data_IF_467604547372
#
_entry.id   IF_467604547372
#
_cell.length_a   1.000
_cell.length_b   1.000
_cell.length_c   1.000
_cell.angle_alpha   90.00
_cell.angle_beta   90.00
_cell.angle_gamma   90.00
#
_symmetry.space_group_name_H-M   'P 1'
#
loop_
_entity.id
_entity.type
_entity.pdbx_description
1 polymer ?
#
# COMPACT_ATOMS: atom_id res chain seq x y z
N UNK A 1 -0.50 -36.72 45.90
CA UNK A 1 -0.82 -37.83 44.91
C UNK A 1 -0.18 -37.75 43.44
N UNK A 2 0.52 -38.89 43.01
CA UNK A 2 0.71 -38.98 41.46
C UNK A 2 1.05 -37.84 40.93
N UNK A 3 2.93 -38.01 41.36
CA UNK A 3 4.26 -38.41 39.89
C UNK A 3 3.95 -38.05 38.62
N UNK A 4 5.31 -37.46 38.54
CA UNK A 4 6.09 -38.23 37.14
C UNK A 4 6.28 -37.06 35.85
N UNK A 5 7.14 -36.47 35.31
CA UNK A 5 8.70 -37.16 35.15
C UNK A 5 9.50 -35.77 34.80
N UNK A 6 10.71 -35.59 34.83
CA UNK A 6 12.29 -35.20 34.56
C UNK A 6 11.66 -34.84 32.74
N UNK A 7 12.99 -33.78 32.19
CA UNK A 7 14.23 -34.06 32.16
C UNK A 7 14.86 -32.74 31.79
N UNK A 8 16.19 -32.56 32.27
CA UNK A 8 17.07 -31.34 31.88
C UNK A 8 18.56 -32.00 31.48
N UNK A 9 18.92 -31.66 29.91
CA UNK A 9 20.37 -32.06 30.27
C UNK A 9 21.43 -30.25 29.13
N UNK A 10 22.13 -29.48 29.49
CA UNK A 10 23.27 -29.32 30.23
C UNK A 10 24.34 -29.79 29.47
N UNK A 11 25.34 -28.60 28.74
CA UNK A 11 26.64 -28.46 28.23
C UNK A 11 27.74 -29.77 27.89
N UNK A 12 28.14 -29.13 26.73
CA UNK A 12 29.32 -29.17 27.03
C UNK A 12 29.96 -28.72 25.90
N UNK A 13 31.33 -28.31 25.92
CA UNK A 13 32.52 -27.41 25.31
C UNK A 13 33.31 -28.27 24.95
N UNK A 14 34.48 -27.63 23.80
CA UNK A 14 36.04 -28.33 23.35
C UNK A 14 36.13 -29.46 23.18
N UNK A 15 36.99 -29.80 21.52
CA UNK A 15 37.83 -30.56 21.52
C UNK A 15 38.46 -30.03 20.48
N UNK A 16 39.93 -29.93 20.25
CA UNK A 16 40.92 -29.57 19.37
C UNK A 16 42.18 -30.37 19.09
N UNK A 17 42.41 -31.30 18.26
CA UNK A 17 44.01 -31.38 17.86
C UNK A 17 44.03 -32.05 15.85
N UNK A 18 44.14 -31.79 15.12
CA UNK A 18 46.19 -31.15 14.71
C UNK A 18 46.40 -33.12 14.48
N UNK A 19 46.67 -33.21 12.98
CA UNK A 19 48.08 -33.78 12.61
C UNK A 19 47.69 -33.60 10.91
N UNK A 20 48.50 -33.10 9.85
CA UNK A 20 49.65 -33.67 9.40
C UNK A 20 49.49 -34.89 8.53
N UNK A 21 49.75 -34.55 7.76
CA UNK A 21 50.81 -34.06 6.27
C UNK A 21 50.28 -33.95 4.69
N UNK A 22 50.60 -33.37 4.20
CA UNK A 22 52.34 -32.78 3.72
C UNK A 22 51.90 -32.12 2.31
N UNK A 23 53.15 -30.79 1.91
CA UNK A 23 52.90 -30.02 0.78
C UNK A 23 53.88 -28.54 1.60
N UNK A 24 54.93 -28.86 1.10
CA UNK A 24 55.36 -27.24 1.69
C UNK A 24 56.36 -26.92 0.18
N UNK A 25 55.95 -25.63 -0.30
CA UNK A 25 56.94 -24.20 -0.72
C UNK A 25 56.64 -22.90 -0.82
N UNK A 26 56.60 -21.96 -0.10
CA UNK A 26 56.81 -20.81 -0.29
C UNK A 26 55.67 -19.99 -0.11
N UNK A 27 55.68 -18.66 0.07
CA UNK A 27 56.80 -17.58 0.19
C UNK A 27 56.44 -16.12 1.30
N UNK A 28 57.14 -14.90 2.14
CA UNK A 28 56.01 -13.69 2.23
C UNK A 28 55.26 -13.62 2.81
N UNK A 29 54.89 -13.36 3.83
CA UNK A 29 54.92 -11.78 4.28
C UNK A 29 54.48 -11.72 5.91
N UNK A 30 55.12 -11.71 6.89
CA UNK A 30 55.40 -11.07 8.39
C UNK A 30 56.09 -10.56 9.19
N UNK A 31 56.55 -8.98 8.71
CA UNK A 31 57.30 -8.41 9.49
C UNK A 31 57.76 -6.85 8.92
N UNK A 32 56.95 -6.07 9.47
CA UNK A 32 57.69 -5.38 10.82
C UNK A 32 56.33 -4.38 11.17
N UNK A 33 56.94 -4.65 13.00
CA UNK A 33 56.13 -3.67 13.89
C UNK A 33 57.07 -2.62 14.25
N UNK A 34 56.94 -1.69 14.67
CA UNK A 34 58.10 -0.70 15.46
C UNK A 34 59.03 0.13 14.28
N UNK A 35 58.48 1.52 14.20
CA UNK A 35 59.61 2.57 14.28
C UNK A 35 58.80 4.18 14.33
N UNK A 36 58.85 5.09 15.58
CA UNK A 36 58.65 6.20 15.50
C UNK A 36 56.75 6.93 15.95
N UNK A 37 56.88 6.67 17.51
CA UNK A 37 56.64 8.03 17.64
C UNK A 37 57.14 9.11 18.16
N UNK A 38 57.00 10.37 17.40
CA UNK A 38 57.30 11.51 17.80
C UNK A 38 57.11 12.91 17.09
N UNK A 39 56.61 13.23 17.98
CA UNK A 39 56.03 15.37 17.22
C UNK A 39 56.01 15.34 15.91
N UNK A 40 54.73 16.15 15.25
CA UNK A 40 54.63 17.57 15.07
C UNK A 40 52.83 17.77 14.85
N UNK A 41 52.95 19.08 15.48
CA UNK A 41 51.83 19.76 15.54
C UNK A 41 50.83 20.43 14.74
N UNK A 42 49.51 20.77 15.04
CA UNK A 42 48.78 21.44 14.31
C UNK A 42 48.74 20.93 12.68
N UNK A 43 47.42 20.23 12.94
CA UNK A 43 46.81 20.32 11.62
C UNK A 43 45.12 19.88 12.16
N UNK A 44 44.04 20.79 11.74
CA UNK A 44 42.66 20.98 11.79
C UNK A 44 42.04 19.69 10.88
N UNK A 45 41.08 18.65 11.58
CA UNK A 45 40.82 17.54 11.11
C UNK A 45 39.47 18.34 10.55
N UNK A 46 39.50 18.96 9.48
CA UNK A 46 37.35 19.21 9.24
C UNK A 46 36.84 17.64 9.28
N UNK A 47 35.48 17.90 9.75
CA UNK A 47 34.64 17.00 10.10
C UNK A 47 34.04 17.14 8.38
N UNK A 48 33.87 15.81 8.05
CA UNK A 48 33.26 15.63 6.59
C UNK A 48 31.52 15.82 6.97
N UNK A 49 30.99 16.79 6.92
CA UNK A 49 29.58 16.97 6.86
C UNK A 49 28.69 15.56 6.70
N UNK A 50 29.04 14.62 6.99
CA UNK A 50 27.82 14.03 7.24
C UNK A 50 26.47 14.18 7.05
N UNK A 51 26.03 14.89 5.86
CA UNK A 51 24.45 15.01 5.81
C UNK A 51 23.56 14.12 6.68
N UNK A 52 22.60 14.49 8.02
CA UNK A 52 21.76 13.92 8.10
C UNK A 52 20.59 13.46 7.07
N UNK A 53 20.80 12.71 6.34
CA UNK A 53 19.57 12.23 5.70
C UNK A 53 18.74 12.16 6.46
N UNK A 54 17.85 12.90 6.08
CA UNK A 54 15.98 12.66 6.52
C UNK A 54 15.66 11.55 6.90
N UNK A 55 15.83 10.58 8.09
CA UNK A 55 14.77 9.49 7.54
C UNK A 55 13.89 9.72 7.57
N UNK A 56 12.56 9.71 6.56
CA UNK A 56 11.68 9.40 6.29
C UNK A 56 10.95 8.93 7.35
N UNK A 57 9.97 9.72 8.16
CA UNK A 57 8.88 9.13 9.15
C UNK A 57 8.48 7.83 8.62
N UNK A 58 8.13 7.54 8.10
CA UNK A 58 7.39 6.32 7.49
C UNK A 58 7.22 4.91 8.26
N UNK A 59 8.16 4.47 9.20
CA UNK A 59 8.50 3.33 9.99
C UNK A 59 6.60 3.42 11.08
N UNK A 60 6.53 2.74 10.78
CA UNK A 60 5.29 2.33 11.36
C UNK A 60 3.72 2.84 10.75
N UNK A 61 3.70 3.78 10.06
CA UNK A 61 2.82 4.35 9.55
C UNK A 61 1.73 3.52 8.70
N UNK A 62 0.27 3.54 9.23
CA UNK A 62 -0.26 1.74 8.98
C UNK A 62 -1.26 2.52 7.45
N UNK A 63 -1.35 1.79 6.94
CA UNK A 63 -1.97 2.09 5.52
C UNK A 63 -2.79 0.84 4.96
N UNK A 64 -4.34 1.49 4.78
CA UNK A 64 -5.59 0.78 4.63
C UNK A 64 -5.67 0.87 2.69
N UNK A 65 -6.20 -1.00 2.83
CA UNK A 65 -6.41 -1.41 1.31
C UNK A 65 -7.91 -1.51 1.18
N UNK A 66 -8.39 -1.06 -0.01
CA UNK A 66 -9.87 -1.88 -0.03
C UNK A 66 -9.86 -2.40 -1.38
N UNK A 67 -9.51 -3.52 -1.97
CA UNK A 67 -9.63 -4.36 -3.39
C UNK A 67 -11.49 -3.79 -3.33
N UNK A 68 -12.05 -3.14 -4.26
CA UNK A 68 -13.40 -2.92 -4.26
C UNK A 68 -14.29 -4.07 -5.02
N UNK A 69 -15.06 -4.39 -4.42
CA UNK A 69 -16.34 -5.79 -4.80
C UNK A 69 -15.60 -6.82 -4.17
N UNK A 70 -16.30 -8.17 -4.75
CA UNK A 70 -16.08 -9.23 -4.20
C UNK A 70 -16.84 -9.95 -5.09
N UNK A 71 -16.88 -11.75 -5.38
CA UNK A 71 -17.22 -12.25 -5.83
C UNK A 71 -18.92 -12.19 -6.19
N UNK A 72 -19.55 -12.50 -5.07
CA UNK A 72 -20.49 -12.49 -5.02
C UNK A 72 -21.28 -10.92 -4.31
N UNK A 73 -21.73 -10.21 -4.83
CA UNK A 73 -22.85 -9.02 -4.36
C UNK A 73 -23.65 -9.18 -3.51
N UNK A 74 -23.91 -8.25 -2.72
CA UNK A 74 -24.71 -8.26 -1.37
C UNK A 74 -25.79 -6.94 -1.94
N UNK A 75 -27.25 -7.46 -1.99
CA UNK A 75 -28.29 -6.76 -2.34
C UNK A 75 -29.07 -6.39 -1.41
N UNK A 76 -29.02 -6.90 0.07
CA UNK A 76 -29.07 -6.45 1.24
C UNK A 76 -28.88 -4.84 1.76
N UNK A 77 -29.91 -4.07 2.20
CA UNK A 77 -29.27 -2.74 2.64
C UNK A 77 -28.86 -2.19 3.67
N UNK A 78 -28.01 -1.22 3.36
CA UNK A 78 -27.50 -0.06 4.64
C UNK A 78 -27.44 1.10 4.15
N UNK A 79 -27.16 1.80 5.33
CA UNK A 79 -26.99 3.56 5.97
C UNK A 79 -26.08 4.05 4.53
N UNK A 80 -26.31 4.74 4.22
CA UNK A 80 -25.48 5.49 2.92
C UNK A 80 -24.66 5.96 4.15
N UNK A 81 -24.53 6.58 5.20
CA UNK A 81 -23.74 7.48 5.99
C UNK A 81 -23.91 7.47 7.68
N UNK A 82 -23.24 7.41 8.93
CA UNK A 82 -24.05 7.07 9.99
C UNK A 82 -24.88 8.15 10.91
N UNK A 83 -26.28 7.08 10.77
CA UNK A 83 -27.75 7.85 11.55
C UNK A 83 -28.86 8.29 10.51
N UNK A 84 -27.84 7.83 9.24
CA UNK A 84 -29.13 8.20 7.75
C UNK A 84 -29.81 7.34 7.70
N UNK A 85 -31.50 7.70 7.34
CA UNK A 85 -32.51 7.22 6.65
C UNK A 85 -32.26 6.40 5.53
N UNK A 86 -31.47 7.29 4.80
CA UNK A 86 -31.28 6.94 3.62
C UNK A 86 -30.40 5.60 3.23
N UNK A 87 -30.99 4.59 2.80
CA UNK A 87 -30.05 3.23 2.09
C UNK A 87 -29.74 2.71 0.74
N UNK A 88 -28.54 1.96 0.78
CA UNK A 88 -28.45 1.70 -0.47
C UNK A 88 -27.75 -0.29 -0.41
N UNK A 89 -27.42 -0.54 -1.34
CA UNK A 89 -27.01 -2.70 -1.56
C UNK A 89 -26.12 -1.88 -1.08
N UNK A 90 -25.77 -3.12 -0.08
CA UNK A 90 -24.45 -3.76 0.97
C UNK A 90 -22.94 -3.13 0.19
N UNK A 91 -23.42 -3.83 -0.59
CA UNK A 91 -22.10 -3.77 -2.60
C UNK A 91 -22.61 -4.56 -3.49
N UNK A 92 -21.80 -4.13 -4.68
CA UNK A 92 -22.38 -4.54 -5.78
C UNK A 92 -21.06 -5.96 -6.51
N UNK A 93 -21.48 -6.62 -7.50
CA UNK A 93 -20.73 -7.24 -8.28
C UNK A 93 -19.31 -6.57 -8.63
N UNK A 94 -19.34 -5.30 -9.04
CA UNK A 94 -18.37 -4.52 -10.07
C UNK A 94 -19.01 -4.81 -11.10
N UNK A 95 -17.58 -3.92 -12.38
CA UNK A 95 -17.86 -4.20 -13.70
C UNK A 95 -17.14 -5.53 -14.05
N UNK A 96 -17.51 -5.96 -15.24
CA UNK A 96 -16.33 -6.63 -15.62
C UNK A 96 -15.65 -6.02 -17.41
N UNK A 97 -14.46 -6.98 -17.70
CA UNK A 97 -13.69 -6.51 -19.04
C UNK A 97 -14.72 -7.33 -19.94
N UNK A 98 -14.88 -5.75 -20.67
CA UNK A 98 -16.05 -6.14 -22.15
C UNK A 98 -14.67 -6.81 -22.91
N UNK A 99 -13.55 -7.06 -23.12
CA UNK A 99 -12.72 -8.02 -24.07
C UNK A 99 -11.96 -8.84 -23.33
N UNK A 100 -11.76 -8.54 -22.23
CA UNK A 100 -10.85 -9.97 -21.64
C UNK A 100 -11.95 -10.35 -20.54
N UNK A 101 -13.36 -10.35 -20.25
CA UNK A 101 -13.69 -10.82 -19.60
C UNK A 101 -13.14 -11.14 -18.23
N UNK A 102 -12.60 -10.46 -17.63
CA UNK A 102 -11.75 -10.50 -16.05
C UNK A 102 -13.36 -9.25 -15.14
N UNK A 103 -13.88 -10.17 -14.52
CA UNK A 103 -14.46 -9.06 -13.07
C UNK A 103 -13.90 -8.36 -12.30
N UNK A 104 -14.14 -6.94 -12.27
CA UNK A 104 -13.62 -6.21 -11.33
C UNK A 104 -13.07 -5.99 -10.25
N UNK A 105 -13.96 -7.19 -9.22
CA UNK A 105 -13.06 -7.67 -7.97
C UNK A 105 -11.93 -8.91 -8.29
N UNK A 106 -11.78 -9.33 -9.41
CA UNK A 106 -10.16 -9.93 -9.77
C UNK A 106 -9.04 -8.87 -10.14
N UNK A 107 -9.54 -7.73 -11.12
CA UNK A 107 -8.31 -7.01 -11.55
C UNK A 107 -8.32 -5.75 -10.04
N UNK A 108 -9.27 -5.71 -9.37
CA UNK A 108 -8.90 -5.05 -7.87
C UNK A 108 -8.11 -5.45 -7.30
N UNK A 109 -8.06 -6.42 -6.76
CA UNK A 109 -7.78 -7.76 -5.92
C UNK A 109 -6.09 -8.03 -6.30
N UNK A 110 -6.06 -8.33 -7.39
CA UNK A 110 -4.52 -8.42 -8.38
C UNK A 110 -3.54 -6.93 -7.70
N UNK A 111 -4.54 -5.69 -8.46
CA UNK A 111 -3.51 -4.44 -7.95
C UNK A 111 -3.60 -4.43 -6.17
N UNK A 112 -4.39 -4.55 -5.75
CA UNK A 112 -4.50 -4.59 -4.34
C UNK A 112 -3.26 -5.55 -3.63
N UNK A 113 -2.90 -6.58 -3.73
CA UNK A 113 -1.90 -7.31 -3.67
C UNK A 113 -0.35 -6.87 -3.77
N UNK A 114 -0.32 -6.29 -5.03
CA UNK A 114 1.41 -6.09 -5.70
C UNK A 114 0.72 -4.51 -4.63
N UNK A 115 0.21 -3.59 -4.54
CA UNK A 115 0.07 -2.39 -3.92
C UNK A 115 0.40 -2.98 -2.01
N UNK A 116 0.11 -3.68 -1.53
CA UNK A 116 0.74 -4.33 -0.35
C UNK A 116 1.68 -4.69 -0.67
N UNK A 117 2.73 -5.52 -1.31
CA UNK A 117 3.97 -6.17 -1.23
C UNK A 117 4.68 -4.82 -1.44
N UNK A 118 4.74 -3.83 -2.05
CA UNK A 118 5.33 -2.16 -2.61
C UNK A 118 5.08 -1.96 -1.94
N UNK A 119 4.05 -1.43 -0.86
CA UNK A 119 4.04 -0.54 0.59
C UNK A 119 4.92 -1.24 1.60
N UNK A 120 4.80 -2.39 2.12
CA UNK A 120 5.47 -3.57 2.91
C UNK A 120 6.66 -3.32 2.80
N UNK A 121 7.55 -3.89 0.96
CA UNK A 121 8.42 -3.12 1.08
C UNK A 121 9.12 -2.31 1.52
N UNK A 122 8.35 -0.99 1.33
CA UNK A 122 8.95 0.40 1.70
C UNK A 122 8.65 0.45 3.41
N UNK A 123 8.53 -0.25 4.47
CA UNK A 123 8.46 -0.32 5.54
C UNK A 123 6.84 0.02 6.34
N UNK A 124 5.76 0.46 5.36
CA UNK A 124 4.72 0.66 5.82
C UNK A 124 3.94 -0.47 6.35
N UNK A 125 3.16 -0.54 7.31
CA UNK A 125 1.97 -2.06 8.03
C UNK A 125 0.74 -1.61 6.45
N UNK A 126 0.26 -2.64 6.57
CA UNK A 126 -0.77 -2.70 5.43
C UNK A 126 -1.45 -3.30 5.83
N UNK A 127 -2.83 -3.15 5.64
CA UNK A 127 -4.35 -3.30 6.20
C UNK A 127 -5.34 -3.45 5.00
N UNK A 128 -5.46 -4.65 4.50
CA UNK A 128 -6.65 -4.88 3.71
C UNK A 128 -7.83 -5.56 4.12
N UNK A 129 -8.87 -5.10 3.94
CA UNK A 129 -10.24 -5.31 3.63
C UNK A 129 -10.40 -6.37 3.10
N UNK A 130 -9.98 -7.31 2.17
CA UNK A 130 -9.66 -8.21 1.56
C UNK A 130 -8.90 -8.56 1.15
N UNK A 131 -8.14 -10.29 1.57
CA UNK A 131 -7.43 -11.08 0.23
C UNK A 131 -7.69 -12.07 -0.77
N UNK A 132 -9.40 -12.13 -0.28
CA UNK A 132 -9.55 -13.47 -1.19
C UNK A 132 -10.81 -12.82 -2.14
N UNK A 133 -11.30 -13.51 -3.05
CA UNK A 133 -12.74 -13.13 -3.49
C UNK A 133 -13.88 -13.94 -2.75
N UNK A 134 -13.99 -14.73 -1.68
CA UNK A 134 -14.89 -15.12 -1.33
C UNK A 134 -14.91 -14.38 -0.30
N UNK A 135 -15.68 -13.39 -0.22
CA UNK A 135 -16.33 -12.59 0.98
C UNK A 135 -17.09 -12.00 0.87
N UNK A 136 -17.73 -11.40 1.99
CA UNK A 136 -19.12 -11.01 2.33
C UNK A 136 -18.94 -9.88 2.77
N UNK A 137 -18.80 -8.45 2.60
CA UNK A 137 -18.29 -7.32 3.31
C UNK A 137 -18.59 -6.39 2.61
N UNK A 138 -19.76 -6.02 3.52
CA UNK A 138 -20.40 -4.53 2.71
C UNK A 138 -19.24 -3.43 2.71
N UNK A 139 -19.65 -2.38 2.22
CA UNK A 139 -19.10 -0.48 2.43
C UNK A 139 -19.19 0.06 3.23
N UNK A 140 -20.08 -0.02 4.33
CA UNK A 140 -19.97 0.30 5.62
C UNK A 140 -18.89 -0.62 6.43
N UNK A 141 -18.82 -2.27 5.93
CA UNK A 141 -18.33 -2.92 6.78
C UNK A 141 -16.77 -2.57 6.60
N UNK A 142 -16.40 -2.53 5.54
CA UNK A 142 -14.81 -1.89 4.83
C UNK A 142 -14.67 -0.97 5.77
N UNK A 143 -15.57 -0.05 5.49
CA UNK A 143 -14.55 1.34 6.22
C UNK A 143 -14.81 1.38 7.67
N UNK A 144 -15.53 0.27 8.21
CA UNK A 144 -15.59 0.88 9.99
C UNK A 144 -14.38 -0.60 10.53
N UNK A 145 -14.07 -1.37 9.23
CA UNK A 145 -13.13 -2.08 9.64
C UNK A 145 -11.35 -1.27 9.73
N UNK A 146 -11.54 -0.25 8.61
CA UNK A 146 -10.15 0.78 8.09
C UNK A 146 -9.92 1.88 9.79
N UNK A 147 -11.29 2.42 9.89
CA UNK A 147 -11.32 3.05 10.99
C UNK A 147 -10.72 2.01 12.63
N UNK A 148 -11.38 1.03 12.57
CA UNK A 148 -10.67 0.20 14.21
C UNK A 148 -9.42 0.22 13.75
N UNK A 149 -8.97 0.09 12.25
CA UNK A 149 -7.39 -0.59 12.22
C UNK A 149 -6.69 0.79 12.78
N UNK A 150 -6.71 2.05 12.94
CA UNK A 150 -6.18 3.12 13.11
C UNK A 150 -5.49 3.52 11.68
N UNK A 151 -5.81 3.23 10.80
CA UNK A 151 -4.98 3.43 9.66
C UNK A 151 -4.52 4.77 9.24
N UNK A 152 -3.17 5.25 8.90
CA UNK A 152 -3.32 7.21 8.29
C UNK A 152 -4.03 7.31 7.21
N UNK A 153 -4.42 6.74 6.12
CA UNK A 153 -4.57 6.58 5.19
C UNK A 153 -5.39 5.60 4.48
N UNK A 154 -6.10 5.56 3.82
CA UNK A 154 -7.67 4.96 3.30
C UNK A 154 -7.96 4.58 1.45
N UNK A 155 -7.04 3.87 0.86
CA UNK A 155 -7.64 3.95 -0.80
C UNK A 155 -7.99 2.64 -0.85
N UNK A 156 -9.54 2.74 -2.16
CA UNK A 156 -9.76 1.67 -2.43
C UNK A 156 -9.63 1.67 -3.58
N UNK A 157 -9.36 0.65 -4.44
CA UNK A 157 -9.45 0.22 -5.56
C UNK A 157 -10.65 -0.29 -6.39
N UNK A 158 -10.71 0.47 -7.77
CA UNK A 158 -11.96 0.21 -8.25
C UNK A 158 -11.43 0.38 -9.65
N UNK A 159 -12.70 0.07 -10.73
CA UNK A 159 -12.03 0.43 -12.52
C UNK A 159 -13.45 0.45 -13.20
N UNK A 160 -13.89 1.61 -13.71
CA UNK A 160 -14.93 2.11 -14.01
C UNK A 160 -15.70 1.58 -15.02
N UNK A 161 -17.55 1.46 -15.26
CA UNK A 161 -18.19 0.75 -16.24
C UNK A 161 -19.15 1.79 -17.05
N UNK A 162 -18.94 2.30 -18.39
CA UNK A 162 -19.33 2.80 -18.94
C UNK A 162 -20.12 2.43 -19.71
N UNK A 163 -21.80 2.89 -20.58
CA UNK A 163 -22.48 3.01 -21.44
C UNK A 163 -21.41 3.32 -22.98
N UNK A 164 -20.79 4.54 -22.64
CA UNK A 164 -20.04 4.79 -23.48
C UNK A 164 -18.71 3.83 -23.59
N UNK A 165 -18.40 3.06 -24.71
CA UNK A 165 -17.12 2.55 -24.65
C UNK A 165 -16.11 2.99 -25.01
N UNK A 166 -15.75 4.34 -25.67
CA UNK A 166 -14.95 5.13 -25.82
C UNK A 166 -14.56 5.98 -24.41
N UNK A 167 -15.26 6.26 -23.68
CA UNK A 167 -14.90 6.59 -22.14
C UNK A 167 -13.36 6.14 -21.46
N UNK A 168 -12.58 6.58 -21.16
CA UNK A 168 -10.96 6.29 -20.53
C UNK A 168 -10.44 7.37 -19.81
N UNK A 169 -9.55 6.89 -19.11
CA UNK A 169 -8.69 7.48 -18.18
C UNK A 169 -8.97 7.34 -16.75
N UNK A 170 -7.85 7.90 -15.70
CA UNK A 170 -8.02 7.70 -14.63
C UNK A 170 -9.12 8.73 -13.74
N UNK A 171 -10.03 8.58 -12.73
CA UNK A 171 -10.12 9.60 -11.87
C UNK A 171 -10.43 9.29 -10.19
N UNK A 172 -10.14 10.05 -9.86
CA UNK A 172 -10.61 10.07 -8.21
C UNK A 172 -12.02 10.27 -7.65
N UNK A 173 -12.30 9.52 -6.75
CA UNK A 173 -13.67 9.91 -6.21
C UNK A 173 -13.52 10.00 -4.56
N UNK A 174 -13.92 11.38 -4.60
CA UNK A 174 -13.57 11.51 -2.18
C UNK A 174 -15.11 12.92 -2.02
N UNK A 175 -15.72 12.57 -1.11
CA UNK A 175 -16.43 13.70 -0.14
C UNK A 175 -16.26 14.81 -0.85
N UNK A 176 -17.52 16.11 -1.29
CA UNK A 176 -17.40 17.24 -1.42
C UNK A 176 -17.30 17.68 -0.05
N UNK A 177 -17.10 19.31 -0.04
CA UNK A 177 -17.24 20.11 1.22
C UNK A 177 -18.47 20.14 2.00
N UNK A 178 -19.43 19.81 1.15
CA UNK A 178 -20.44 20.25 1.85
C UNK A 178 -20.76 19.05 2.54
N UNK A 179 -20.40 17.79 2.67
CA UNK A 179 -20.57 16.54 3.06
C UNK A 179 -20.67 16.43 4.37
N UNK A 180 -21.79 17.07 5.24
CA UNK A 180 -21.69 16.52 6.99
C UNK A 180 -20.97 15.49 7.17
N UNK A 181 -20.96 13.99 6.88
CA UNK A 181 -20.33 12.88 7.26
C UNK A 181 -19.13 13.03 7.54
N UNK A 182 -18.34 13.83 6.58
CA UNK A 182 -16.66 13.31 6.44
C UNK A 182 -16.15 14.59 6.95
N UNK A 183 -16.84 15.87 7.76
CA UNK A 183 -16.23 17.02 7.80
C UNK A 183 -14.59 16.92 8.01
N UNK A 184 -14.62 16.04 9.31
CA UNK A 184 -13.55 16.03 10.00
C UNK A 184 -12.25 15.81 8.92
N UNK A 185 -12.71 14.77 8.06
CA UNK A 185 -11.40 14.47 7.01
C UNK A 185 -11.44 14.44 5.83
N UNK A 186 -12.37 15.82 5.20
CA UNK A 186 -12.37 16.29 3.95
C UNK A 186 -11.55 16.98 3.10
N UNK A 187 -11.41 17.78 3.81
CA UNK A 187 -10.05 18.60 3.70
C UNK A 187 -8.71 17.45 3.42
N UNK A 188 -8.21 16.65 4.16
CA UNK A 188 -7.39 15.83 4.05
C UNK A 188 -7.40 14.82 2.94
N UNK A 189 -8.44 14.44 2.52
CA UNK A 189 -8.78 13.96 1.77
C UNK A 189 -9.38 14.19 0.13
N UNK A 190 -9.82 15.24 0.03
CA UNK A 190 -9.82 15.63 -0.87
C UNK A 190 -8.13 16.54 -1.26
N UNK A 191 -7.75 16.68 -0.67
CA UNK A 191 -5.62 16.82 -1.01
C UNK A 191 -5.49 15.58 -1.21
N UNK A 192 -5.69 14.56 -0.41
CA UNK A 192 -4.54 13.32 -0.97
C UNK A 192 -5.22 12.46 -2.24
N UNK A 193 -7.00 12.72 -2.41
CA UNK A 193 -7.09 12.38 -3.65
C UNK A 193 -6.47 13.13 -5.08
N UNK A 194 -5.98 14.27 -5.02
CA UNK A 194 -5.41 15.23 -5.84
C UNK A 194 -4.05 14.83 -5.73
N UNK A 195 -3.11 14.44 -4.81
CA UNK A 195 -1.99 13.75 -5.24
C UNK A 195 -1.88 12.40 -5.34
N UNK A 196 -2.89 11.53 -5.09
CA UNK A 196 -3.13 10.62 -5.65
C UNK A 196 -3.39 10.42 -7.30
N UNK A 197 -3.84 11.33 -7.61
CA UNK A 197 -4.80 11.54 -9.19
C UNK A 197 -3.43 11.95 -9.80
N UNK A 198 -2.51 12.81 -9.51
CA UNK A 198 -1.23 13.68 -9.74
C UNK A 198 -0.51 12.38 -10.21
N UNK A 199 0.02 11.64 -9.36
CA UNK A 199 1.08 10.54 -9.53
C UNK A 199 1.01 9.55 -9.72
N UNK A 200 -0.26 9.21 -10.11
CA UNK A 200 -0.39 7.84 -10.84
C UNK A 200 -1.19 8.80 -12.66
N UNK A 201 -1.28 9.40 -13.13
CA UNK A 201 -0.98 10.49 -14.14
C UNK A 201 -0.07 9.91 -14.61
N UNK A 202 1.33 10.94 -13.73
CA UNK A 202 2.29 10.70 -14.23
C UNK A 202 3.05 9.46 -14.73
N UNK A 203 2.86 8.34 -13.92
CA UNK A 203 3.51 7.09 -14.03
C UNK A 203 2.96 6.28 -15.24
N UNK A 204 1.56 6.29 -15.35
CA UNK A 204 0.74 5.52 -16.45
C UNK A 204 0.58 6.51 -18.13
N UNK A 205 0.98 7.36 -18.16
CA UNK A 205 0.46 8.00 -18.78
C UNK A 205 -0.65 8.34 -19.16
N UNK A 206 -2.20 7.89 -18.37
CA UNK A 206 -3.65 7.77 -18.35
C UNK A 206 -3.85 9.39 -18.85
N UNK A 207 -5.21 9.32 -19.49
CA UNK A 207 -6.03 10.50 -19.38
C UNK A 207 -6.49 11.06 -18.10
N UNK A 208 -6.24 12.07 -17.87
CA UNK A 208 -6.90 12.84 -16.54
C UNK A 208 -8.41 13.28 -16.59
N UNK A 209 -8.88 12.85 -16.04
CA UNK A 209 -10.62 12.61 -16.06
C UNK A 209 -10.69 13.44 -14.63
N UNK A 210 -9.69 14.14 -13.87
CA UNK A 210 -10.28 14.81 -12.38
C UNK A 210 -10.52 14.25 -11.21
N UNK A 211 -11.34 14.79 -10.05
CA UNK A 211 -11.75 14.58 -9.07
C UNK A 211 -13.24 14.79 -9.61
N UNK A 212 -13.82 13.67 -8.74
CA UNK A 212 -15.55 13.75 -8.62
C UNK A 212 -15.85 13.57 -7.18
N UNK A 213 -16.15 14.72 -6.77
CA UNK A 213 -16.71 15.09 -5.41
C UNK A 213 -18.24 13.96 -5.53
N UNK A 214 -18.49 13.15 -4.62
CA UNK A 214 -19.08 11.75 -4.47
C UNK A 214 -19.95 11.91 -2.73
N UNK A 215 -20.83 12.15 -2.64
CA UNK A 215 -21.53 12.15 -1.20
C UNK A 215 -22.54 11.27 -0.58
N UNK A 216 -22.68 10.25 -1.77
CA UNK A 216 -23.58 8.82 -2.22
C UNK A 216 -22.53 7.81 -1.40
N UNK A 217 -21.40 7.64 -1.38
CA UNK A 217 -20.41 6.98 -1.26
C UNK A 217 -20.75 5.97 0.11
N UNK A 218 -21.01 5.25 0.64
CA UNK A 218 -21.02 4.57 1.83
C UNK A 218 -19.71 4.40 2.47
N UNK A 219 -18.44 3.40 2.09
CA UNK A 219 -17.44 3.64 2.36
C UNK A 219 -16.59 4.78 2.32
N UNK A 220 -16.66 5.64 1.47
CA UNK A 220 -16.80 7.45 2.27
C UNK A 220 -17.00 7.81 3.44
N UNK A 221 -18.44 8.22 3.36
CA UNK A 221 -18.98 8.55 4.52
C UNK A 221 -19.13 8.24 5.91
N UNK A 222 -18.71 6.49 5.56
CA UNK A 222 -18.51 5.94 6.99
C UNK A 222 -17.16 6.11 7.66
N UNK A 223 -16.23 6.74 6.60
CA UNK A 223 -14.93 6.95 6.70
C UNK A 223 -14.51 8.09 7.92
N UNK A 224 -13.48 7.33 8.77
CA UNK A 224 -12.74 8.70 9.92
C UNK A 224 -11.69 8.74 9.47
N UNK A 225 -11.00 8.55 8.06
CA UNK A 225 -9.70 8.03 8.24
C UNK A 225 -9.63 9.15 6.64
N UNK A 226 -8.21 9.64 6.26
CA UNK A 226 -8.03 10.78 4.95
C UNK A 226 -8.36 9.23 3.95
N UNK A 227 -9.11 9.49 2.97
CA UNK A 227 -9.73 8.49 2.56
C UNK A 227 -9.37 8.94 1.08
N UNK A 228 -9.47 7.93 -0.26
CA UNK A 228 -9.72 7.87 -1.50
C UNK A 228 -10.31 6.78 -2.08
N UNK A 229 -10.78 7.17 -2.90
CA UNK A 229 -11.26 5.78 -4.38
C UNK A 229 -10.40 6.05 -5.66
N UNK A 230 -9.77 5.37 -6.23
CA UNK A 230 -9.24 5.47 -7.67
C UNK A 230 -10.59 4.96 -8.46
N UNK A 231 -10.74 5.42 -9.37
CA UNK A 231 -11.42 4.52 -10.99
C UNK A 231 -9.90 4.33 -11.42
N UNK A 232 -9.06 3.39 -11.90
CA UNK A 232 -8.13 2.82 -12.43
C UNK A 232 -8.21 2.75 -14.31
N UNK A 233 -9.30 3.15 -14.27
CA UNK A 233 -9.58 3.17 -16.20
C UNK A 233 -10.85 2.82 -16.55
N UNK A 234 -10.97 2.37 -17.43
CA UNK A 234 -12.39 1.55 -17.83
C UNK A 234 -12.82 0.34 -18.36
N UNK A 235 -12.90 -0.75 -17.86
CA UNK A 235 -13.21 -2.20 -18.21
C UNK A 235 -14.13 -2.39 -19.16
N UNK A 236 -15.16 -1.14 -19.73
CA UNK A 236 -16.35 -0.96 -20.65
C UNK A 236 -15.68 -0.59 -21.85
N UNK A 237 -14.24 0.07 -21.83
CA UNK A 237 -13.73 0.26 -22.76
C UNK A 237 -12.53 -1.01 -23.38
N UNK A 238 -12.60 -1.38 -24.55
CA UNK A 238 -11.90 -2.67 -24.98
C UNK A 238 -9.88 -2.18 -24.72
N UNK A 239 -9.80 -1.65 -25.20
CA UNK A 239 -8.13 -0.66 -24.80
C UNK A 239 -7.82 -1.10 -23.40
N UNK A 240 -8.50 0.14 -23.25
CA UNK A 240 -8.17 0.14 -21.29
C UNK A 240 -7.97 -1.42 -20.59
N UNK A 241 -9.37 -2.01 -21.20
CA UNK A 241 -9.68 -3.42 -20.20
C UNK A 241 -8.22 -4.38 -20.61
N UNK A 242 -7.93 -4.91 -21.89
CA UNK A 242 -6.57 -5.17 -22.20
C UNK A 242 -5.51 -4.90 -20.95
N UNK A 243 -5.63 -3.60 -21.06
CA UNK A 243 -4.13 -2.31 -20.66
C UNK A 243 -4.07 -3.23 -19.08
N UNK A 244 -5.22 -2.58 -18.85
CA UNK A 244 -5.93 -3.18 -17.01
C UNK A 244 -4.81 -4.91 -16.38
N UNK A 245 -5.30 -5.05 -17.29
CA UNK A 245 -4.75 -6.78 -17.32
C UNK A 245 -3.62 -7.34 -17.29
N UNK A 246 -2.62 -6.07 -18.26
CA UNK A 246 -1.30 -6.66 -18.07
C UNK A 246 -0.26 -5.82 -16.67
N UNK A 247 0.42 -7.09 -16.45
CA UNK A 247 1.32 -6.89 -15.23
C UNK A 247 1.85 -5.51 -15.10
N UNK A 248 2.36 -4.75 -16.42
CA UNK A 248 3.41 -3.62 -16.74
C UNK A 248 2.45 -2.69 -16.49
N UNK A 249 1.21 -2.44 -16.75
CA UNK A 249 0.41 -1.74 -16.43
C UNK A 249 0.16 -1.34 -14.86
N UNK A 250 -0.78 -2.77 -14.47
CA UNK A 250 -0.92 -2.49 -13.15
C UNK A 250 -0.05 -1.89 -12.19
N UNK A 251 1.80 -2.50 -12.98
CA UNK A 251 3.11 -1.87 -11.56
C UNK A 251 2.92 -0.33 -12.26
N UNK A 252 2.51 0.06 -13.41
CA UNK A 252 2.54 1.52 -13.09
C UNK A 252 1.53 2.40 -12.77
N UNK A 253 0.13 1.57 -12.44
CA UNK A 253 -0.61 1.89 -11.45
C UNK A 253 -0.08 1.71 -9.85
N UNK A 254 0.26 0.85 -9.52
CA UNK A 254 1.02 0.46 -8.18
C UNK A 254 2.44 1.84 -7.80
N UNK A 255 3.11 2.18 -8.51
CA UNK A 255 4.30 2.78 -8.11
C UNK A 255 3.49 4.30 -8.42
N UNK A 256 2.51 4.74 -9.11
CA UNK A 256 2.19 6.05 -9.09
C UNK A 256 1.17 6.17 -7.66
N UNK A 257 0.57 5.35 -7.22
CA UNK A 257 -0.23 5.49 -5.79
C UNK A 257 0.42 4.97 -4.72
N UNK A 258 1.84 4.51 -4.80
CA UNK A 258 2.86 4.72 -3.86
C UNK A 258 3.56 5.91 -4.04
N UNK A 259 3.98 6.56 -5.10
CA UNK A 259 4.60 7.95 -5.08
C UNK A 259 3.29 8.62 -4.30
N UNK A 260 2.41 8.76 -4.63
CA UNK A 260 0.93 9.85 -4.32
C UNK A 260 1.43 9.80 -2.48
N UNK A 261 0.87 8.48 -2.00
CA UNK A 261 1.16 8.07 -0.50
C UNK A 261 2.43 8.55 0.08
N UNK A 262 3.58 8.58 -0.59
CA UNK A 262 4.66 8.94 -0.15
C UNK A 262 5.08 10.56 -0.28
N UNK A 263 4.41 11.01 -1.29
CA UNK A 263 4.60 12.48 -1.04
C UNK A 263 3.86 13.04 0.07
N UNK A 264 2.23 12.44 -0.02
CA UNK A 264 1.06 12.99 0.92
C UNK A 264 1.76 13.18 2.70
N UNK A 265 2.28 11.75 2.83
CA UNK A 265 2.85 11.99 3.99
C UNK A 265 4.39 12.79 4.46
N UNK A 266 4.86 12.96 3.63
CA UNK A 266 6.13 14.18 3.33
C UNK A 266 5.52 15.20 3.35
N UNK A 267 4.71 15.57 3.04
CA UNK A 267 4.05 16.99 2.88
C UNK A 267 2.94 17.25 3.96
N UNK A 268 2.82 15.99 4.66
CA UNK A 268 1.63 16.26 5.90
C UNK A 268 2.00 17.07 7.36
#
# INVERSE_FOLDING_TARGET
MKKVIKTAFLLMMIMVNTAMCMGNTGEKAKQNITSFFENTDSLKVTNPLISESKRTNSQGESICIDPGHQRKGNNGKEEIAPGSSITKPKVSSGTSGTATKKDEYVLTLEIGLKLKEKLESEGYNVIMTRETHDVNISNKERSVMTNKAGCSLYIRLHADGSENRNAAGISVLTSSSKNQYTQKVQASSDRFSKIILEETLKTTGAKNRGVSYRDDLTGTNWSTITNTLIEMGFMSNAEEDRKLSTPEYQNKIVNGIVNGINRYLKEK
#
